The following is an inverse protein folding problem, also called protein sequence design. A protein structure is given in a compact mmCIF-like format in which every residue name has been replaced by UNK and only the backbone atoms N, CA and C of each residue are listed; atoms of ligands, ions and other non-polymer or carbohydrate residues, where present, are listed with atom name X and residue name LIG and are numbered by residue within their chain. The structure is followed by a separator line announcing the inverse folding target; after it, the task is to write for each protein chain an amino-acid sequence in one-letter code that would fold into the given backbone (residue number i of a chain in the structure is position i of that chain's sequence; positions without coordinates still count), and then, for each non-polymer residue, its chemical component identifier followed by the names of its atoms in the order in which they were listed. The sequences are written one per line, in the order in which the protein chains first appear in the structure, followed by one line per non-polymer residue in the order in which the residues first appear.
data_IF_337978307451
#
_entry.id   IF_337978307451
#
_cell.length_a   1.000
_cell.length_b   1.000
_cell.length_c   1.000
_cell.angle_alpha   90.00
_cell.angle_beta   90.00
_cell.angle_gamma   90.00
#
_symmetry.space_group_name_H-M   'P 1'
#
loop_
_entity.id
_entity.type
_entity.pdbx_description
1 polymer ?
#
# COMPACT_ATOMS: atom_id res chain seq x y z
N UNK A 1 17.06 -71.44 -50.35
CA UNK A 1 18.27 -71.27 -49.80
C UNK A 1 18.37 -69.98 -49.04
N UNK A 2 19.16 -69.80 -47.95
CA UNK A 2 19.44 -68.93 -46.89
C UNK A 2 18.51 -67.83 -46.22
N UNK A 3 18.19 -67.99 -44.87
CA UNK A 3 19.36 -68.10 -43.84
C UNK A 3 19.25 -66.28 -43.74
N UNK A 4 18.45 -65.95 -42.40
CA UNK A 4 19.00 -64.93 -41.53
C UNK A 4 19.69 -63.60 -41.61
N UNK A 5 18.50 -62.63 -40.65
CA UNK A 5 19.54 -61.83 -39.57
C UNK A 5 18.47 -61.25 -38.96
N UNK A 6 18.82 -61.60 -37.49
CA UNK A 6 18.11 -60.80 -36.26
C UNK A 6 18.94 -59.33 -36.06
N UNK A 7 18.13 -58.83 -35.52
CA UNK A 7 19.01 -57.24 -34.80
C UNK A 7 18.09 -56.10 -33.93
N UNK A 8 18.06 -56.26 -32.67
CA UNK A 8 17.84 -55.36 -31.67
C UNK A 8 17.83 -54.21 -31.91
N UNK A 9 17.00 -53.24 -31.67
CA UNK A 9 17.34 -52.16 -30.45
C UNK A 9 16.18 -51.03 -30.36
N UNK A 10 15.89 -51.55 -28.92
CA UNK A 10 15.41 -50.74 -27.56
C UNK A 10 14.60 -49.02 -27.87
N UNK A 11 13.94 -48.30 -26.58
CA UNK A 11 14.28 -48.48 -25.63
C UNK A 11 12.65 -47.81 -25.00
N UNK A 12 12.26 -47.88 -23.86
CA UNK A 12 11.20 -47.06 -23.18
C UNK A 12 11.97 -45.32 -22.52
N UNK A 13 10.89 -44.59 -22.81
CA UNK A 13 11.06 -43.15 -21.71
C UNK A 13 11.21 -42.29 -21.83
N UNK A 14 9.80 -41.58 -22.17
CA UNK A 14 9.13 -40.56 -20.95
C UNK A 14 9.57 -38.81 -21.24
N UNK A 15 8.66 -38.18 -21.12
CA UNK A 15 8.32 -36.73 -20.74
C UNK A 15 8.71 -35.80 -21.73
N UNK A 16 7.40 -34.16 -21.60
CA UNK A 16 7.20 -33.52 -21.37
C UNK A 16 6.36 -32.75 -21.61
N UNK A 17 5.64 -32.76 -19.91
CA UNK A 17 4.92 -31.56 -19.79
C UNK A 17 5.40 -30.28 -19.98
N UNK A 18 4.98 -29.63 -20.84
CA UNK A 18 5.47 -27.69 -20.77
C UNK A 18 4.50 -27.27 -19.54
N UNK A 19 5.32 -27.21 -18.14
CA UNK A 19 5.12 -26.76 -16.86
C UNK A 19 5.90 -25.11 -17.72
N UNK A 20 4.95 -24.15 -17.79
CA UNK A 20 5.53 -22.42 -17.97
C UNK A 20 6.42 -22.53 -16.63
N UNK A 21 7.52 -22.15 -16.59
CA UNK A 21 8.30 -21.54 -15.78
C UNK A 21 8.09 -20.12 -15.48
N UNK A 22 7.28 -19.74 -14.54
CA UNK A 22 6.75 -18.71 -13.99
C UNK A 22 8.49 -17.80 -13.70
N UNK A 23 8.99 -16.98 -13.77
CA UNK A 23 10.41 -16.33 -13.72
C UNK A 23 10.63 -15.76 -12.12
N UNK A 24 10.82 -16.75 -11.30
CA UNK A 24 10.89 -16.78 -9.95
C UNK A 24 12.04 -15.88 -10.00
N UNK A 25 11.69 -14.58 -9.45
CA UNK A 25 12.37 -13.35 -9.62
C UNK A 25 13.42 -13.55 -7.86
N UNK A 26 14.44 -14.23 -8.50
CA UNK A 26 15.39 -14.25 -7.12
C UNK A 26 15.70 -13.27 -6.33
N UNK A 27 15.30 -13.21 -5.26
CA UNK A 27 15.28 -12.17 -4.06
C UNK A 27 16.71 -11.94 -3.74
N UNK A 28 17.48 -10.91 -3.91
CA UNK A 28 18.31 -10.40 -3.31
C UNK A 28 18.61 -10.75 -1.97
N UNK A 29 19.38 -11.08 -1.51
CA UNK A 29 19.74 -11.76 -0.13
C UNK A 29 19.59 -10.14 0.43
N UNK A 30 18.28 -9.92 1.50
CA UNK A 30 18.09 -8.79 2.21
C UNK A 30 19.51 -8.63 3.08
N UNK A 31 20.06 -7.23 2.90
CA UNK A 31 20.92 -7.11 4.16
C UNK A 31 19.69 -6.36 5.03
N UNK A 32 20.25 -7.33 6.68
CA UNK A 32 19.42 -7.55 7.79
C UNK A 32 19.74 -5.85 8.10
N UNK A 33 18.44 -5.42 8.41
CA UNK A 33 18.29 -3.55 8.87
C UNK A 33 18.03 -2.56 7.77
N UNK A 34 17.80 -3.28 6.50
CA UNK A 34 16.64 -2.55 5.49
C UNK A 34 15.20 -3.06 4.96
N UNK A 35 14.05 -1.79 4.60
CA UNK A 35 13.07 -2.30 4.41
C UNK A 35 13.14 -3.91 2.96
N UNK A 36 12.43 -5.12 3.28
CA UNK A 36 12.26 -5.56 2.80
C UNK A 36 11.32 -5.01 0.84
N UNK A 37 11.44 -5.31 0.10
CA UNK A 37 10.44 -5.12 -1.42
C UNK A 37 9.59 -6.03 -1.05
N UNK A 38 8.31 -5.43 -1.06
CA UNK A 38 6.94 -6.42 -1.33
C UNK A 38 6.64 -5.85 -3.07
N UNK A 39 6.51 -7.77 -3.43
CA UNK A 39 5.96 -7.54 -4.48
C UNK A 39 4.67 -7.45 -4.56
N UNK A 40 3.53 -5.86 -4.52
CA UNK A 40 2.00 -5.99 -4.85
C UNK A 40 1.42 -7.18 -5.45
N UNK A 41 0.60 -7.84 -4.41
CA UNK A 41 -0.44 -8.89 -5.13
C UNK A 41 -1.74 -9.09 -4.35
N UNK A 42 -2.56 -8.95 -4.74
CA UNK A 42 -3.86 -9.19 -4.37
C UNK A 42 -3.94 -10.75 -4.13
N UNK A 43 -3.01 -11.81 -4.25
CA UNK A 43 -3.55 -13.19 -4.73
C UNK A 43 -2.63 -13.59 -2.91
N UNK A 44 -1.83 -12.88 -2.31
CA UNK A 44 -1.94 -12.71 -0.65
C UNK A 44 -3.24 -12.31 -0.01
N UNK A 45 -3.75 -12.04 -0.46
CA UNK A 45 -5.23 -11.53 0.18
C UNK A 45 -6.07 -13.39 0.84
N UNK A 46 -6.66 -12.87 2.26
CA UNK A 46 -7.15 -14.27 2.67
C UNK A 46 -5.73 -15.03 2.88
N UNK A 47 -4.50 -14.72 2.78
CA UNK A 47 -3.62 -15.48 3.25
C UNK A 47 -3.27 -15.17 4.89
N UNK A 48 -2.33 -15.75 5.61
CA UNK A 48 -2.04 -15.59 7.19
C UNK A 48 -0.93 -14.79 7.12
N UNK A 49 -0.87 -13.46 8.01
CA UNK A 49 0.86 -13.49 8.68
C UNK A 49 0.50 -11.33 7.66
N UNK A 50 1.86 -11.15 8.54
CA UNK A 50 1.84 -9.56 8.28
C UNK A 50 2.28 -9.18 7.11
N UNK A 51 2.69 -9.74 6.64
CA UNK A 51 4.04 -9.79 4.94
C UNK A 51 2.73 -9.90 4.28
N UNK A 52 1.74 -10.86 4.38
CA UNK A 52 0.68 -11.30 3.07
C UNK A 52 -0.26 -10.26 3.21
N UNK A 53 -0.64 -9.42 4.27
CA UNK A 53 -1.25 -8.70 4.28
C UNK A 53 -0.71 -7.56 4.16
N UNK A 54 0.33 -7.02 3.97
CA UNK A 54 1.21 -5.49 3.51
C UNK A 54 1.29 -6.06 1.57
N UNK A 55 1.27 -7.33 1.56
CA UNK A 55 1.38 -7.53 0.29
C UNK A 55 -0.14 -7.85 -0.88
N UNK A 56 -0.98 -7.78 0.10
CA UNK A 56 -2.73 -8.00 -0.37
C UNK A 56 -2.52 -6.16 -0.61
N UNK A 57 -2.25 -5.76 0.97
CA UNK A 57 -2.89 -4.24 1.12
C UNK A 57 -2.20 -3.05 -0.54
N UNK A 58 -0.71 -3.52 -0.56
CA UNK A 58 -0.29 -3.00 -1.12
C UNK A 58 -0.82 -3.31 -3.03
N UNK A 59 -1.17 -4.97 -3.58
CA UNK A 59 -1.83 -5.10 -4.53
C UNK A 59 -2.85 -4.15 -4.64
N UNK A 60 -4.21 -4.46 -3.72
CA UNK A 60 -4.98 -3.52 -4.14
C UNK A 60 -4.79 -1.77 -4.05
N UNK A 61 -4.14 -1.48 -3.29
CA UNK A 61 -3.99 0.04 -3.22
C UNK A 61 -3.90 0.13 -4.71
N UNK A 62 -2.12 -0.59 -5.50
CA UNK A 62 -1.98 -0.53 -6.58
C UNK A 62 -3.07 -0.90 -7.70
N UNK A 63 -4.18 -1.61 -7.74
CA UNK A 63 -5.17 -1.50 -8.41
C UNK A 63 -6.40 -0.87 -9.04
N UNK A 64 -6.37 -0.21 -7.51
CA UNK A 64 -7.45 1.20 -7.25
C UNK A 64 -6.77 1.90 -7.99
N UNK A 65 -5.32 2.58 -7.64
CA UNK A 65 -4.23 3.59 -8.27
C UNK A 65 -4.52 3.19 -10.24
N UNK A 66 -4.76 2.36 -10.42
CA UNK A 66 -4.59 2.03 -12.00
C UNK A 66 -6.18 2.43 -12.33
N UNK A 67 -6.64 2.01 -11.87
CA UNK A 67 -8.03 1.84 -12.34
C UNK A 67 -8.78 3.69 -12.36
N UNK A 68 -8.02 4.18 -11.04
CA UNK A 68 -8.37 5.78 -11.13
C UNK A 68 -7.34 6.86 -11.87
N UNK A 69 -6.43 6.01 -12.71
CA UNK A 69 -5.44 6.75 -13.41
C UNK A 69 -4.49 7.79 -12.72
N UNK A 70 -4.14 7.27 -11.82
CA UNK A 70 -2.92 7.36 -11.08
C UNK A 70 -1.49 7.08 -11.35
N UNK A 71 -1.05 7.27 -12.27
CA UNK A 71 0.21 6.94 -13.28
C UNK A 71 1.17 6.50 -12.66
N UNK A 72 1.50 7.28 -12.00
CA UNK A 72 2.74 7.18 -10.16
C UNK A 72 2.63 6.20 -9.50
N UNK A 73 3.23 5.20 -9.34
CA UNK A 73 2.91 4.07 -8.65
C UNK A 73 4.41 4.03 -7.35
N UNK A 74 4.57 3.79 -5.98
CA UNK A 74 5.40 4.17 -4.98
C UNK A 74 5.96 2.40 -5.08
N UNK A 75 7.21 2.24 -4.34
CA UNK A 75 7.65 0.81 -3.99
C UNK A 75 6.73 0.79 -2.91
N UNK A 76 6.38 -0.65 -2.60
CA UNK A 76 6.00 -1.15 -1.29
C UNK A 76 7.30 -1.90 -0.98
N UNK A 77 7.79 -1.43 0.39
CA UNK A 77 8.82 -2.20 1.57
C UNK A 77 8.36 -2.84 2.69
N UNK A 78 8.18 -3.97 3.25
CA UNK A 78 7.92 -4.25 4.38
C UNK A 78 9.27 -4.04 5.54
N UNK A 79 8.58 -3.79 6.53
CA UNK A 79 9.80 -3.07 7.70
C UNK A 79 9.45 -3.66 8.63
N UNK A 80 10.53 -4.81 9.26
CA UNK A 80 10.87 -5.18 10.66
C UNK A 80 11.87 -4.91 11.45
N UNK A 81 12.54 -3.63 11.06
CA UNK A 81 13.42 -3.03 12.19
C UNK A 81 13.44 -1.45 11.11
N UNK A 82 13.23 -0.70 12.68
CA UNK A 82 13.82 0.64 12.77
C UNK A 82 14.91 1.28 11.51
N UNK A 83 15.15 2.46 10.91
CA UNK A 83 16.11 2.68 10.26
C UNK A 83 15.59 4.30 9.61
N UNK A 84 16.87 4.98 9.13
CA UNK A 84 16.57 6.17 8.23
C UNK A 84 16.69 5.95 6.71
N UNK A 85 16.04 6.28 5.93
CA UNK A 85 15.91 6.70 3.89
C UNK A 85 17.00 7.66 3.66
N UNK A 86 16.48 8.60 4.52
CA UNK A 86 17.10 9.85 3.75
C UNK A 86 16.64 11.05 5.12
N UNK A 87 17.68 11.65 4.99
CA UNK A 87 17.45 13.20 5.87
C UNK A 87 17.69 14.50 4.94
N UNK A 88 17.00 15.30 5.00
CA UNK A 88 16.58 16.71 4.58
C UNK A 88 16.17 17.66 5.70
N UNK A 89 15.87 18.85 5.34
CA UNK A 89 15.68 20.17 5.70
C UNK A 89 14.04 20.27 5.97
N UNK A 90 13.52 20.83 7.33
CA UNK A 90 11.94 20.94 7.30
C UNK A 90 12.14 22.38 8.41
N UNK A 91 11.00 22.63 8.15
CA UNK A 91 11.32 24.43 8.80
C UNK A 91 11.11 24.07 10.01
N UNK A 92 11.53 23.39 11.39
CA UNK A 92 12.05 23.49 12.22
C UNK A 92 13.15 22.86 12.81
N UNK A 93 14.00 22.57 11.37
CA UNK A 93 15.54 21.84 11.27
C UNK A 93 15.47 20.79 10.25
N UNK A 94 16.60 19.67 10.61
CA UNK A 94 16.47 18.69 10.34
C UNK A 94 15.63 17.21 10.46
N UNK A 95 14.75 16.67 9.49
CA UNK A 95 13.87 16.20 9.19
C UNK A 95 14.58 14.85 8.59
N UNK A 96 14.47 13.77 9.75
CA UNK A 96 14.84 12.47 8.92
C UNK A 96 13.33 11.41 8.63
N UNK A 97 13.48 11.09 7.33
CA UNK A 97 13.25 9.94 7.14
C UNK A 97 13.09 8.60 7.43
N UNK A 98 12.44 8.61 8.08
CA UNK A 98 12.68 7.41 9.14
C UNK A 98 11.61 6.64 9.25
N UNK A 99 11.68 5.30 9.44
CA UNK A 99 10.63 3.95 8.91
C UNK A 99 10.57 3.26 10.26
N UNK A 100 9.92 2.54 10.91
CA UNK A 100 9.89 1.38 11.99
C UNK A 100 8.71 0.60 11.96
N UNK A 101 8.96 -0.67 12.20
CA UNK A 101 8.03 -1.81 12.37
C UNK A 101 6.42 -0.97 12.75
N UNK A 102 6.41 -0.34 13.73
CA UNK A 102 5.14 0.01 14.18
C UNK A 102 4.31 1.75 13.54
N UNK A 103 5.08 1.72 12.29
CA UNK A 103 4.43 2.66 11.64
C UNK A 103 4.07 2.27 10.43
N UNK A 104 3.05 2.91 9.57
CA UNK A 104 2.68 2.92 7.73
C UNK A 104 3.14 4.18 7.28
N UNK A 105 3.92 4.64 6.73
CA UNK A 105 4.58 5.68 6.05
C UNK A 105 4.76 5.66 4.42
N UNK A 106 4.64 6.79 3.93
CA UNK A 106 5.31 7.01 2.69
C UNK A 106 6.86 7.86 3.24
N UNK A 107 7.79 7.65 2.21
CA UNK A 107 9.04 8.01 2.28
C UNK A 107 10.05 7.97 1.02
N UNK A 108 10.79 8.59 0.73
CA UNK A 108 11.48 8.42 -0.50
C UNK A 108 11.45 7.82 -1.37
N UNK A 109 9.84 7.75 -1.88
CA UNK A 109 9.19 7.59 -3.29
C UNK A 109 8.73 6.08 -2.79
N UNK A 110 8.67 5.29 -1.56
CA UNK A 110 8.33 4.35 -1.20
C UNK A 110 7.24 4.07 0.04
N UNK A 111 6.14 3.30 -0.10
CA UNK A 111 5.11 2.69 1.21
C UNK A 111 5.94 2.31 2.12
N UNK A 112 6.48 2.76 3.21
CA UNK A 112 6.63 1.36 4.31
C UNK A 112 5.61 1.10 5.07
N UNK A 113 5.45 -0.24 5.23
CA UNK A 113 4.33 -1.24 5.53
C UNK A 113 5.00 -1.87 6.97
N UNK A 114 4.85 -1.10 8.51
CA UNK A 114 5.16 -2.10 9.09
C UNK A 114 5.11 -3.11 9.46
N UNK A 115 5.66 -4.20 10.10
CA UNK A 115 5.18 -5.42 11.00
C UNK A 115 4.56 -5.23 11.83
N UNK A 116 4.87 -4.64 12.57
CA UNK A 116 4.24 -4.53 14.35
C UNK A 116 2.36 -3.95 14.07
N UNK A 117 2.73 -2.98 13.04
CA UNK A 117 1.33 -2.27 12.20
C UNK A 117 0.22 -2.73 12.05
N UNK A 118 0.50 -4.16 10.56
CA UNK A 118 0.03 -5.22 10.22
C UNK A 118 -0.03 -5.80 11.48
N UNK A 119 0.63 -6.48 12.15
CA UNK A 119 0.23 -7.17 13.13
C UNK A 119 -1.10 -6.90 14.15
N UNK A 120 -1.06 -6.08 14.57
CA UNK A 120 -1.87 -4.83 15.11
C UNK A 120 -3.26 -4.84 14.35
N UNK A 121 -3.17 -4.74 13.07
CA UNK A 121 -4.48 -4.27 12.13
C UNK A 121 -4.70 -5.81 12.11
N UNK A 122 -4.10 -7.19 12.20
CA UNK A 122 -4.87 -8.60 12.10
C UNK A 122 -4.96 -8.61 13.69
N UNK A 123 -4.71 -8.45 14.71
CA UNK A 123 -4.85 -9.39 15.42
C UNK A 123 -5.66 -8.20 16.98
N UNK A 124 -6.13 -7.24 16.48
CA UNK A 124 -6.63 -5.70 17.85
C UNK A 124 -7.62 -5.22 17.48
N UNK A 125 -7.57 -4.89 16.40
CA UNK A 125 -8.48 -3.88 15.74
C UNK A 125 -9.59 -4.08 15.43
N UNK A 126 -11.05 -4.18 15.38
CA UNK A 126 -12.71 -4.68 15.26
C UNK A 126 -12.70 -4.45 14.10
N UNK A 127 -11.86 -4.66 12.90
CA UNK A 127 -12.44 -3.83 11.72
C UNK A 127 -12.04 -5.29 10.72
N UNK A 128 -11.95 -5.36 9.75
CA UNK A 128 -11.38 -6.13 8.17
C UNK A 128 -10.21 -5.28 8.43
N UNK A 129 -9.09 -6.62 8.08
CA UNK A 129 -7.86 -6.11 8.43
C UNK A 129 -7.02 -6.25 7.06
N UNK A 130 -7.70 -6.88 6.17
CA UNK A 130 -7.61 -6.30 4.49
C UNK A 130 -8.12 -4.99 4.16
N UNK A 131 -9.13 -4.78 4.47
CA UNK A 131 -9.68 -3.23 4.20
C UNK A 131 -9.34 -2.31 4.62
N UNK A 132 -8.47 -2.23 6.12
CA UNK A 132 -7.65 -1.39 6.94
C UNK A 132 -6.17 -1.29 6.33
N UNK A 133 -5.55 -2.11 6.37
CA UNK A 133 -4.42 -2.27 5.92
C UNK A 133 -4.27 -1.78 4.12
N UNK A 134 -5.42 -1.69 3.31
CA UNK A 134 -5.72 -1.17 1.80
C UNK A 134 -6.08 0.05 2.39
N UNK A 135 -6.56 0.86 2.87
CA UNK A 135 -6.81 1.84 3.16
C UNK A 135 -5.27 2.58 3.65
N UNK A 136 -4.96 2.14 4.83
CA UNK A 136 -3.15 2.96 4.95
C UNK A 136 -2.54 2.43 3.47
N UNK A 137 -2.30 1.68 2.80
CA UNK A 137 -1.73 1.51 1.86
C UNK A 137 -1.93 2.40 0.82
N UNK A 138 -3.46 2.83 0.57
CA UNK A 138 -3.58 3.65 -0.41
C UNK A 138 -3.66 5.10 0.46
N UNK A 139 -3.65 5.38 1.56
CA UNK A 139 -3.43 7.23 2.09
C UNK A 139 -1.77 7.49 1.81
N UNK A 140 -0.89 6.23 2.10
CA UNK A 140 0.70 6.55 1.98
C UNK A 140 1.18 6.68 0.53
N UNK A 141 0.49 5.75 -0.39
CA UNK A 141 0.15 6.08 -1.66
C UNK A 141 0.23 7.35 -2.00
N UNK A 142 -0.80 7.85 -1.58
CA UNK A 142 -1.72 9.10 -2.13
C UNK A 142 -0.57 10.34 -1.91
N UNK A 143 0.47 10.31 -0.87
CA UNK A 143 1.72 11.36 -0.59
C UNK A 143 2.69 10.73 -1.85
N UNK A 144 2.58 9.81 -2.39
CA UNK A 144 3.58 9.34 -3.69
C UNK A 144 2.83 10.50 -4.20
N UNK A 145 1.90 10.21 -5.11
CA UNK A 145 1.11 11.04 -5.81
C UNK A 145 1.21 12.52 -5.54
N UNK A 146 0.72 13.34 -4.57
CA UNK A 146 1.61 14.89 -4.10
C UNK A 146 3.03 14.91 -4.28
N UNK A 147 3.81 14.14 -4.37
CA UNK A 147 5.10 14.44 -4.36
C UNK A 147 5.23 14.43 -6.16
N UNK A 148 4.87 13.76 -6.54
CA UNK A 148 5.32 13.36 -8.32
C UNK A 148 5.08 14.07 -9.23
N UNK A 149 3.52 14.20 -9.13
CA UNK A 149 2.63 15.13 -10.38
C UNK A 149 2.39 16.21 -9.91
N UNK A 150 3.80 16.77 -10.28
CA UNK A 150 3.76 18.77 -10.25
C UNK A 150 3.50 18.90 -8.53
N UNK A 151 3.57 18.62 -7.84
CA UNK A 151 2.83 19.04 -6.30
C UNK A 151 3.95 19.34 -5.12
N UNK A 152 3.82 19.70 -4.14
CA UNK A 152 4.39 20.28 -2.96
C UNK A 152 5.26 19.00 -2.18
N UNK A 153 6.22 19.08 -2.72
CA UNK A 153 7.19 18.43 -1.04
C UNK A 153 7.10 18.31 0.02
N UNK A 154 6.13 17.35 0.77
CA UNK A 154 5.77 17.64 1.83
C UNK A 154 6.73 17.23 3.21
N UNK A 155 8.00 17.01 2.60
CA UNK A 155 9.02 17.08 3.38
C UNK A 155 9.62 18.59 4.45
N UNK A 156 9.45 19.43 3.32
CA UNK A 156 10.09 20.84 4.56
C UNK A 156 8.79 21.46 5.65
N UNK A 157 7.59 20.77 5.24
CA UNK A 157 5.93 20.90 6.36
C UNK A 157 5.95 19.83 7.02
N UNK A 158 6.59 18.46 7.24
CA UNK A 158 6.50 17.65 7.75
C UNK A 158 5.89 17.40 9.31
N UNK A 159 6.76 18.41 9.52
CA UNK A 159 6.74 18.49 11.16
C UNK A 159 5.81 19.57 11.96
N UNK A 160 5.10 20.09 10.56
CA UNK A 160 4.24 21.35 11.40
C UNK A 160 2.40 21.05 11.01
N UNK A 161 1.33 21.51 11.54
CA UNK A 161 0.05 21.19 11.17
C UNK A 161 0.07 21.53 9.48
N UNK A 162 0.90 22.01 9.08
CA UNK A 162 0.70 22.51 7.60
C UNK A 162 0.41 21.00 6.35
N UNK A 163 1.07 20.21 7.02
CA UNK A 163 0.83 19.05 6.40
C UNK A 163 -0.82 18.66 6.76
N UNK A 164 -1.38 18.83 7.96
CA UNK A 164 -3.08 18.03 7.87
C UNK A 164 -4.06 18.27 6.56
N UNK A 165 -3.95 19.14 6.12
CA UNK A 165 -4.58 19.40 4.98
C UNK A 165 -4.22 18.10 3.88
N UNK A 166 -2.95 18.13 3.76
CA UNK A 166 -2.43 17.14 2.77
C UNK A 166 -2.96 15.32 3.25
N UNK A 167 -2.82 15.06 4.60
CA UNK A 167 -3.10 14.16 5.33
C UNK A 167 -4.61 13.85 5.11
N UNK A 168 -5.46 14.82 5.12
CA UNK A 168 -6.96 14.92 4.59
C UNK A 168 -6.92 14.30 3.40
N UNK A 169 -6.52 14.68 2.44
CA UNK A 169 -6.34 14.20 0.93
C UNK A 169 -6.42 12.93 0.87
N UNK A 170 -5.13 12.67 1.99
CA UNK A 170 -4.82 11.04 2.10
C UNK A 170 -6.01 10.20 2.21
N UNK A 171 -5.98 10.59 3.39
CA UNK A 171 -7.76 10.03 4.01
C UNK A 171 -8.91 10.34 3.12
N UNK A 172 -8.46 11.14 2.14
CA UNK A 172 -9.88 11.23 1.00
C UNK A 172 -9.97 10.06 0.42
N UNK A 173 -8.40 9.75 -0.49
CA UNK A 173 -8.21 9.02 -1.44
C UNK A 173 -8.28 7.64 -1.06
N UNK A 174 -7.76 7.30 0.12
CA UNK A 174 -7.64 5.98 0.84
C UNK A 174 -9.31 5.77 1.37
N UNK A 175 -10.14 6.60 1.59
CA UNK A 175 -11.69 6.12 1.42
C UNK A 175 -12.55 6.58 -0.10
N UNK A 176 -11.80 6.77 -1.28
CA UNK A 176 -12.07 5.99 -2.47
C UNK A 176 -11.75 4.99 -2.66
N UNK A 177 -10.40 4.11 -2.37
CA UNK A 177 -9.99 3.45 -2.56
C UNK A 177 -10.71 2.26 -1.71
N UNK A 178 -11.32 2.07 -0.82
CA UNK A 178 -12.29 1.54 0.00
C UNK A 178 -13.21 1.31 -0.69
N UNK A 179 -14.16 2.77 -1.12
CA UNK A 179 -15.01 3.47 -1.87
C UNK A 179 -15.32 1.99 -3.60
N UNK A 180 -14.49 1.78 -4.24
CA UNK A 180 -13.73 1.01 -5.49
C UNK A 180 -14.17 -0.18 -4.87
N UNK A 181 -13.27 -0.57 -3.89
CA UNK A 181 -13.07 -1.92 -3.40
C UNK A 181 -14.58 -3.03 -2.62
N UNK A 182 -15.70 -1.76 -2.31
CA UNK A 182 -16.85 -1.90 -2.24
C UNK A 182 -17.95 -2.89 -3.23
N UNK A 183 -17.54 -1.22 -4.53
CA UNK A 183 -18.12 -2.14 -5.62
C UNK A 183 -17.82 -2.70 -6.25
N UNK A 184 -16.34 -2.85 -6.43
CA UNK A 184 -16.10 -4.76 -6.59
C UNK A 184 -16.12 -5.80 -5.62
N UNK A 185 -17.37 -5.89 -4.62
CA UNK A 185 -17.58 -6.95 -4.15
C UNK A 185 -16.28 -7.38 -3.14
N UNK A 186 -15.29 -6.90 -2.72
CA UNK A 186 -14.18 -7.61 -2.36
C UNK A 186 -14.34 -6.91 -0.74
N UNK A 187 -15.01 -5.57 -0.22
CA UNK A 187 -15.05 -5.37 0.99
C UNK A 187 -16.73 -4.96 1.30
N UNK A 188 -17.02 -5.08 2.21
CA UNK A 188 -18.57 -4.74 3.22
C UNK A 188 -18.91 -3.49 3.03
N UNK A 189 -20.12 -2.68 2.94
CA UNK A 189 -20.48 -0.97 3.67
C UNK A 189 -19.86 -1.20 5.00
N UNK A 190 -20.24 -2.34 5.62
CA UNK A 190 -20.19 -2.35 6.85
C UNK A 190 -18.67 -2.60 7.66
N UNK A 191 -17.71 -2.87 6.60
CA UNK A 191 -16.23 -2.98 7.01
C UNK A 191 -15.77 -1.39 6.39
N UNK A 192 -16.45 -0.54 5.30
CA UNK A 192 -15.88 0.89 5.03
C UNK A 192 -16.65 1.53 6.87
N UNK A 193 -18.08 1.29 7.77
CA UNK A 193 -17.63 1.71 8.57
C UNK A 193 -16.97 1.56 9.73
N UNK A 194 -16.86 0.59 10.01
CA UNK A 194 -15.86 0.51 11.17
C UNK A 194 -14.39 1.01 10.43
N UNK A 195 -13.97 0.89 9.63
CA UNK A 195 -12.82 1.94 9.03
C UNK A 195 -13.02 3.28 9.37
N UNK A 196 -14.35 3.79 9.63
CA UNK A 196 -14.64 5.12 9.52
C UNK A 196 -15.07 5.32 10.82
N UNK A 197 -15.41 4.63 11.91
CA UNK A 197 -15.56 4.64 13.51
C UNK A 197 -14.19 4.57 14.05
N UNK A 198 -13.20 3.57 13.29
CA UNK A 198 -11.57 3.56 13.78
C UNK A 198 -10.67 4.88 13.69
N UNK A 199 -11.43 5.83 12.52
CA UNK A 199 -10.09 7.12 12.11
C UNK A 199 -10.95 7.79 13.55
N UNK A 200 -12.12 7.69 13.17
CA UNK A 200 -13.02 9.39 14.66
C UNK A 200 -12.05 9.31 16.08
N UNK A 201 -11.72 7.23 16.60
CA UNK A 201 -10.58 7.22 17.53
C UNK A 201 -10.08 7.54 17.77
N UNK A 202 -9.42 8.21 16.39
CA UNK A 202 -7.91 8.22 16.29
C UNK A 202 -7.02 9.27 16.82
N UNK A 203 -6.32 10.12 17.73
CA UNK A 203 -6.19 11.12 18.46
C UNK A 203 -5.63 12.13 17.41
N UNK A 204 -6.00 13.66 17.68
CA UNK A 204 -5.19 14.21 16.91
C UNK A 204 -3.80 14.45 17.34
N UNK A 205 -3.31 14.79 15.98
CA UNK A 205 -1.40 14.69 16.25
C UNK A 205 -0.86 15.83 15.54
N UNK A 206 0.57 16.79 15.80
CA UNK A 206 1.09 17.82 14.86
C UNK A 206 0.43 17.37 13.55
N UNK A 207 0.75 16.01 13.17
CA UNK A 207 0.54 15.86 11.47
C UNK A 207 -0.83 15.54 11.03
N UNK A 208 -1.41 15.19 11.58
CA UNK A 208 -3.00 14.30 11.05
C UNK A 208 -3.85 15.12 12.28
N UNK A 209 -5.32 16.10 11.70
CA UNK A 209 -6.13 16.40 11.65
C UNK A 209 -6.95 15.57 13.02
N UNK A 210 -8.16 15.69 13.81
CA UNK A 210 -8.67 15.46 14.41
C UNK A 210 -9.39 13.92 14.06
N UNK A 211 -9.63 12.99 14.87
CA UNK A 211 -10.32 11.96 14.43
C UNK A 211 -12.10 12.08 13.44
N UNK A 212 -12.72 13.74 14.11
CA UNK A 212 -13.92 13.39 13.62
C UNK A 212 -13.26 13.84 11.74
N UNK A 213 -12.20 14.97 11.75
CA UNK A 213 -11.79 15.26 10.58
C UNK A 213 -11.73 14.76 9.54
N UNK A 214 -10.53 13.47 9.80
CA UNK A 214 -10.06 12.28 9.55
C UNK A 214 -11.37 11.13 9.02
N UNK A 215 -12.23 10.91 9.47
CA UNK A 215 -13.38 10.04 8.90
C UNK A 215 -14.34 11.10 8.24
N UNK A 216 -14.61 12.26 8.61
CA UNK A 216 -15.23 13.04 7.42
C UNK A 216 -14.43 13.06 6.10
N UNK A 217 -12.79 13.07 5.67
CA UNK A 217 -12.28 13.27 4.87
C UNK A 217 -12.57 11.70 4.11
N UNK A 218 -12.48 10.52 4.65
CA UNK A 218 -12.68 9.50 4.55
C UNK A 218 -14.14 9.21 4.00
N UNK A 219 -14.81 9.37 4.62
CA UNK A 219 -16.50 9.34 3.83
C UNK A 219 -16.41 10.11 2.40
N UNK A 220 -16.02 11.77 2.51
CA UNK A 220 -16.19 11.97 0.82
C UNK A 220 -15.54 11.66 0.38
N UNK A 221 -14.29 10.90 0.40
CA UNK A 221 -13.33 10.32 -0.56
C UNK A 221 -14.42 8.36 -0.77
N UNK A 222 -15.18 8.30 0.31
CA UNK A 222 -16.13 6.96 0.24
C UNK A 222 -17.39 7.23 -0.84
N UNK A 223 -17.39 8.29 -0.75
CA UNK A 223 -18.90 8.54 -1.36
C UNK A 223 -18.82 9.11 -2.72
N UNK A 224 -16.92 9.28 -3.27
CA UNK A 224 -17.24 10.07 -4.55
C UNK A 224 -17.23 9.50 -5.53
N UNK A 225 -17.08 9.94 -6.56
CA UNK A 225 -17.36 9.52 -7.95
C UNK A 225 -16.04 9.92 -8.81
N UNK A 226 -15.34 10.87 -8.02
CA UNK A 226 -13.81 11.18 -9.08
C UNK A 226 -13.09 11.78 -7.81
N UNK A 227 -11.56 11.08 -7.99
CA UNK A 227 -10.80 11.76 -7.71
C UNK A 227 -10.48 13.63 -7.28
N UNK A 228 -11.12 14.37 -8.30
CA UNK A 228 -11.48 15.30 -8.14
C UNK A 228 -12.41 16.03 -6.79
N UNK A 229 -12.88 15.00 -6.56
CA UNK A 229 -13.47 15.30 -4.92
C UNK A 229 -12.48 15.61 -3.79
N UNK A 230 -11.56 14.53 -3.83
CA UNK A 230 -10.38 14.79 -2.77
C UNK A 230 -9.59 15.74 -3.49
N UNK A 231 -9.82 16.34 -4.89
CA UNK A 231 -8.42 17.74 -4.97
C UNK A 231 -9.73 18.94 -4.56
N UNK A 232 -9.05 19.95 -4.58
CA UNK A 232 -9.56 21.27 -4.65
C UNK A 232 -10.76 22.23 -3.33
N UNK A 233 -10.29 23.11 -2.77
CA UNK A 233 -10.76 24.03 -2.09
C UNK A 233 -11.47 22.89 -0.42
N UNK A 234 -11.35 21.85 -0.40
CA UNK A 234 -11.61 21.26 0.88
C UNK A 234 -10.38 20.38 1.81
N UNK A 235 -9.57 20.58 1.22
CA UNK A 235 -8.25 19.79 2.15
C UNK A 235 -6.81 20.82 1.31
N UNK A 236 -5.78 19.96 0.01
CA UNK A 236 -5.14 20.82 -0.16
C UNK A 236 -5.64 21.38 -1.87
N UNK A 237 -4.98 21.93 -2.76
CA UNK A 237 -5.18 22.31 -3.37
C UNK A 237 -4.51 21.53 -4.86
N UNK A 238 -3.41 20.63 -4.46
CA UNK A 238 -2.37 19.84 -4.89
C UNK A 238 -2.98 18.79 -6.30
N UNK A 239 -2.92 18.64 -7.15
CA UNK A 239 -3.15 18.26 -8.49
C UNK A 239 -2.95 16.26 -7.89
N UNK A 240 -3.62 15.49 -8.06
CA UNK A 240 -3.19 13.77 -8.34
C UNK A 240 -3.01 13.58 -9.48
N UNK A 241 -3.65 13.82 -10.36
CA UNK A 241 -3.57 13.59 -11.90
C UNK A 241 -2.96 14.35 -12.89
#
# INVERSE_FOLDING_TARGET
MKSFKVLFATLIVAVMFMVGAGVASAQSPTNPGFPERINPSSEFCGQQGPRNLGACAAGLSQQYRSAAGLNTTPKYLYVRYAGVSQVGWGVNGPVACAFHESVTLYCNGSVHLGENTLKDIASKLPVNPEAYATFLAAHEATHHTQTTTGGTNLFPIFTSSKVQPFEQQADCVGGAAIGYWVMQGRFSETDALALQAQLRMSPTTTTHASGDKRAAAFETGYRSSSLNDCIGGAFAPTPLV
#
